data_IF_721273652669
#
_entry.id   IF_721273652669
#
_cell.length_a   1.000
_cell.length_b   1.000
_cell.length_c   1.000
_cell.angle_alpha   90.00
_cell.angle_beta   90.00
_cell.angle_gamma   90.00
#
_symmetry.space_group_name_H-M   'P 1'
#
loop_
_entity.id
_entity.type
_entity.pdbx_description
1 polymer ?
#
# COMPACT_ATOMS: atom_id res chain seq x y z
N UNK A 1 -5.07 20.02 11.63
CA UNK A 1 -5.68 18.46 11.27
C UNK A 1 -5.43 17.61 10.42
N UNK A 2 -4.76 16.80 11.12
CA UNK A 2 -4.01 15.69 10.06
C UNK A 2 -5.66 14.84 9.52
N UNK A 3 -5.30 14.64 8.15
CA UNK A 3 -6.33 13.78 7.51
C UNK A 3 -6.63 12.31 8.11
N UNK A 4 -8.19 12.23 7.90
CA UNK A 4 -8.25 10.71 8.84
C UNK A 4 -7.66 9.77 7.54
N UNK A 5 -7.30 8.55 8.14
CA UNK A 5 -6.95 7.51 7.37
C UNK A 5 -8.52 6.92 6.85
N UNK A 6 -8.21 6.46 5.67
CA UNK A 6 -9.60 6.20 4.70
C UNK A 6 -9.70 4.14 5.06
N UNK A 7 -10.75 3.94 5.66
CA UNK A 7 -11.03 2.20 5.16
C UNK A 7 -11.93 2.38 4.58
N UNK A 8 -11.73 1.40 3.55
CA UNK A 8 -12.59 0.38 2.67
C UNK A 8 -13.39 -0.57 3.22
N UNK A 9 -14.39 -0.78 3.33
CA UNK A 9 -15.25 -1.77 3.97
C UNK A 9 -16.02 -2.16 2.93
N UNK A 10 -15.51 -3.44 2.50
CA UNK A 10 -16.39 -4.58 1.23
C UNK A 10 -16.97 -5.76 1.91
N UNK A 11 -18.12 -5.36 1.90
CA UNK A 11 -19.61 -6.91 2.92
C UNK A 11 -20.58 -6.36 1.98
N UNK A 12 -21.40 -7.24 1.32
CA UNK A 12 -22.82 -7.48 1.20
C UNK A 12 -23.66 -6.92 2.09
N UNK A 13 -23.42 -7.51 3.21
CA UNK A 13 -24.58 -7.22 4.60
C UNK A 13 -23.86 -5.15 4.96
N UNK A 14 -25.33 -4.68 4.51
CA UNK A 14 -24.89 -3.26 5.54
C UNK A 14 -24.66 -3.70 7.07
N UNK A 15 -25.83 -4.37 7.77
CA UNK A 15 -25.70 -4.79 9.09
C UNK A 15 -23.97 -4.57 9.98
N UNK A 16 -23.58 -5.95 8.48
CA UNK A 16 -21.64 -5.92 9.15
C UNK A 16 -21.09 -5.02 9.07
N UNK A 17 -20.83 -3.80 7.53
CA UNK A 17 -20.53 -3.14 7.69
C UNK A 17 -20.97 -1.52 8.77
N UNK A 18 -22.04 -1.07 8.90
CA UNK A 18 -22.36 -0.70 10.28
C UNK A 18 -22.04 -1.11 11.55
N UNK A 19 -21.96 -2.38 12.06
CA UNK A 19 -21.24 -2.80 12.84
C UNK A 19 -19.67 -2.82 13.26
N UNK A 20 -18.81 -2.90 11.70
CA UNK A 20 -17.48 -2.90 11.72
C UNK A 20 -17.40 -0.93 12.04
N UNK A 21 -18.46 -0.15 11.12
CA UNK A 21 -17.71 0.95 11.89
C UNK A 21 -18.16 1.68 13.06
N UNK A 22 -18.92 1.51 13.69
CA UNK A 22 -19.14 0.87 15.01
C UNK A 22 -18.01 0.74 16.09
N UNK A 23 -17.59 -0.44 15.78
CA UNK A 23 -16.75 -0.87 16.60
C UNK A 23 -15.13 0.00 16.26
N UNK A 24 -15.27 0.14 15.34
CA UNK A 24 -13.95 1.57 14.68
C UNK A 24 -13.60 2.65 15.15
N UNK A 25 -14.99 2.95 15.06
CA UNK A 25 -15.37 4.18 15.91
C UNK A 25 -15.35 5.67 15.14
N UNK A 26 -15.59 6.81 15.19
CA UNK A 26 -14.83 8.18 14.89
C UNK A 26 -13.56 8.69 13.85
N UNK A 27 -12.45 7.78 14.58
CA UNK A 27 -10.72 7.81 14.48
C UNK A 27 -10.74 8.27 12.59
N UNK A 28 -11.54 7.48 11.82
CA UNK A 28 -11.20 7.14 10.43
C UNK A 28 -12.90 7.49 9.82
N UNK A 29 -12.09 7.62 8.14
CA UNK A 29 -13.34 7.96 7.07
C UNK A 29 -13.83 6.57 6.81
N UNK A 30 -14.72 6.18 6.39
CA UNK A 30 -15.30 4.66 5.90
C UNK A 30 -15.65 5.11 4.15
N UNK A 31 -15.09 4.17 3.37
CA UNK A 31 -15.65 4.15 2.31
C UNK A 31 -16.27 2.64 2.28
N UNK A 32 -17.48 2.20 1.41
CA UNK A 32 -18.25 1.32 1.78
C UNK A 32 -18.40 0.30 0.29
N UNK A 33 -18.59 -0.40 -0.13
CA UNK A 33 -18.65 -1.29 -0.82
C UNK A 33 -19.72 -2.95 -1.04
N UNK A 34 -20.76 -2.86 -1.66
CA UNK A 34 -21.20 -3.62 -1.15
C UNK A 34 -21.39 -4.89 -1.98
N UNK A 35 -20.41 -4.79 -2.78
CA UNK A 35 -19.84 -6.18 -3.61
C UNK A 35 -18.28 -5.69 -4.34
N UNK A 36 -17.83 -7.26 -4.30
CA UNK A 36 -16.76 -6.72 -5.08
C UNK A 36 -16.18 -5.92 -6.14
N UNK A 37 -17.37 -6.04 -7.35
CA UNK A 37 -17.67 -4.73 -8.63
C UNK A 37 -17.12 -3.54 -8.18
N UNK A 38 -18.21 -3.29 -6.66
CA UNK A 38 -18.18 -1.62 -6.44
C UNK A 38 -16.92 -1.26 -5.42
N UNK A 39 -16.00 -2.59 -4.94
CA UNK A 39 -14.96 -2.33 -4.27
C UNK A 39 -13.75 -1.85 -5.68
N UNK A 40 -13.51 -2.96 -6.42
CA UNK A 40 -12.89 -2.33 -7.04
C UNK A 40 -12.89 -1.02 -8.37
N UNK A 41 -14.08 -0.85 -8.17
CA UNK A 41 -14.40 1.05 -8.98
C UNK A 41 -14.21 2.08 -7.99
N UNK A 42 -14.22 1.87 -6.51
CA UNK A 42 -13.73 2.20 -5.72
C UNK A 42 -11.95 2.76 -5.31
N UNK A 43 -11.55 1.80 -5.78
CA UNK A 43 -9.82 1.19 -5.77
C UNK A 43 -9.30 2.00 -6.75
N UNK A 44 -9.77 2.11 -7.86
CA UNK A 44 -9.14 2.72 -9.33
C UNK A 44 -9.25 3.97 -9.73
N UNK A 45 -10.28 4.92 -8.65
CA UNK A 45 -10.58 6.43 -8.12
C UNK A 45 -9.84 6.77 -7.11
N UNK A 46 -9.23 5.89 -6.38
CA UNK A 46 -9.01 6.70 -4.96
C UNK A 46 -7.09 5.77 -4.99
N UNK A 47 -6.83 6.94 -4.61
CA UNK A 47 -5.12 6.07 -4.06
C UNK A 47 -5.00 6.74 -2.34
N UNK A 48 -5.73 7.07 -2.05
CA UNK A 48 -5.55 7.58 -0.68
C UNK A 48 -6.16 6.18 0.25
N UNK A 49 -6.81 5.28 -0.10
CA UNK A 49 -7.21 4.13 1.06
C UNK A 49 -6.35 3.59 1.31
N UNK A 50 -6.36 4.04 3.04
CA UNK A 50 -4.92 3.42 3.44
C UNK A 50 -5.32 1.48 3.96
N UNK A 51 -6.63 1.19 4.06
CA UNK A 51 -7.25 -0.22 4.52
C UNK A 51 -7.96 -0.73 3.56
N UNK A 52 -8.10 -2.15 3.63
CA UNK A 52 -9.29 -2.73 3.02
C UNK A 52 -9.58 -4.07 4.04
N UNK A 53 -11.09 -3.85 4.67
CA UNK A 53 -11.34 -4.91 5.15
C UNK A 53 -12.76 -5.54 4.29
N UNK A 54 -12.37 -6.84 3.80
CA UNK A 54 -12.54 -7.53 2.91
C UNK A 54 -13.55 -8.79 3.31
N UNK A 55 -14.96 -8.90 3.31
CA UNK A 55 -15.35 -10.07 2.91
C UNK A 55 -15.21 -11.19 2.08
N UNK A 56 -15.04 -12.62 2.20
CA UNK A 56 -14.47 -13.68 1.13
C UNK A 56 -15.72 -14.05 0.26
N UNK A 57 -16.81 -14.18 1.15
CA UNK A 57 -18.12 -14.71 0.94
C UNK A 57 -19.04 -13.27 0.02
N UNK A 58 -19.38 -13.25 -0.87
CA UNK A 58 -19.88 -12.22 -1.74
C UNK A 58 -20.76 -12.84 -3.14
N UNK A 59 -22.08 -12.49 -3.03
CA UNK A 59 -22.73 -12.47 -4.59
C UNK A 59 -21.86 -11.74 -5.93
N UNK A 60 -21.96 -12.47 -6.70
CA UNK A 60 -21.47 -12.13 -8.28
C UNK A 60 -19.89 -12.02 -8.07
N UNK A 61 -19.48 -11.01 -7.46
CA UNK A 61 -17.76 -11.37 -7.70
C UNK A 61 -17.20 -11.00 -5.85
N UNK A 62 -16.49 -12.89 -5.82
CA UNK A 62 -16.50 -12.95 -4.40
C UNK A 62 -14.91 -12.55 -3.97
N UNK A 63 -14.47 -12.28 -2.66
CA UNK A 63 -13.43 -11.95 -2.17
C UNK A 63 -11.79 -11.99 -2.81
N UNK A 64 -11.86 -13.31 -3.15
CA UNK A 64 -10.36 -14.02 -3.86
C UNK A 64 -10.66 -13.49 -5.15
N UNK A 65 -11.89 -12.92 -6.02
CA UNK A 65 -11.59 -11.99 -7.34
C UNK A 65 -11.33 -10.56 -7.04
N UNK A 66 -11.36 -10.12 -5.96
CA UNK A 66 -10.85 -8.79 -5.58
C UNK A 66 -9.68 -8.87 -5.11
N UNK A 67 -9.27 -9.78 -4.71
CA UNK A 67 -7.69 -10.10 -4.43
C UNK A 67 -7.00 -10.31 -5.34
N UNK A 68 -7.33 -11.32 -6.27
CA UNK A 68 -6.49 -11.33 -7.80
C UNK A 68 -6.52 -10.17 -8.79
N UNK A 69 -7.40 -9.09 -8.84
CA UNK A 69 -7.24 -7.79 -9.32
C UNK A 69 -6.37 -6.78 -8.41
N UNK A 70 -6.51 -6.80 -7.12
CA UNK A 70 -5.15 -5.95 -6.09
C UNK A 70 -3.91 -6.83 -6.41
N UNK A 71 -4.07 -7.84 -6.54
CA UNK A 71 -2.46 -8.88 -7.11
C UNK A 71 -2.02 -8.25 -8.63
N UNK A 72 -3.04 -8.32 -9.84
CA UNK A 72 -2.74 -7.79 -10.94
C UNK A 72 -2.12 -6.42 -10.86
N UNK A 73 -2.86 -5.83 -10.38
CA UNK A 73 -2.92 -3.81 -10.30
C UNK A 73 -1.33 -3.62 -8.96
N UNK A 74 -0.76 -4.46 -8.22
CA UNK A 74 -0.21 -4.19 -7.25
C UNK A 74 -0.60 -3.42 -6.02
N UNK A 75 -1.79 -3.19 -5.96
CA UNK A 75 -2.62 -2.41 -4.93
C UNK A 75 -2.30 -2.97 -3.75
N UNK A 76 -2.02 -4.26 -3.46
CA UNK A 76 -1.48 -5.05 -2.06
C UNK A 76 -0.47 -4.41 -1.15
N UNK A 77 0.73 -3.66 -2.24
CA UNK A 77 1.37 -3.74 -2.17
C UNK A 77 1.77 -1.78 -0.79
N UNK A 78 0.60 -1.48 -1.52
CA UNK A 78 0.85 -0.02 -0.73
C UNK A 78 -0.78 0.19 0.09
N UNK A 79 -1.93 -1.14 0.18
CA UNK A 79 -2.70 -1.25 0.56
C UNK A 79 -3.26 -2.10 1.50
N UNK A 80 -2.98 -2.24 2.44
CA UNK A 80 -2.94 -3.55 3.48
C UNK A 80 -4.20 -4.47 3.30
N UNK A 81 -4.65 -5.46 3.38
CA UNK A 81 -6.18 -5.77 3.34
C UNK A 81 -6.14 -6.65 4.42
N UNK A 82 -7.55 -6.89 5.20
CA UNK A 82 -7.98 -7.76 6.12
C UNK A 82 -8.85 -8.27 5.69
N UNK A 83 -9.07 -9.79 5.79
CA UNK A 83 -10.25 -10.65 5.16
C UNK A 83 -11.36 -11.10 6.00
N UNK A 84 -12.27 -10.92 5.89
CA UNK A 84 -13.37 -11.35 6.78
C UNK A 84 -13.77 -12.51 6.57
N UNK A 85 -14.20 -13.75 7.76
CA UNK A 85 -14.04 -15.16 7.20
C UNK A 85 -15.14 -15.81 8.05
N UNK A 86 -16.17 -16.63 7.90
CA UNK A 86 -16.75 -17.04 9.15
C UNK A 86 -15.76 -17.88 10.34
N UNK A 87 -16.49 -18.57 11.18
CA UNK A 87 -15.26 -19.16 12.30
C UNK A 87 -14.62 -20.24 11.84
N UNK A 88 -15.66 -21.14 11.21
CA UNK A 88 -14.70 -22.31 11.03
C UNK A 88 -14.10 -22.16 9.50
N UNK A 89 -13.96 -21.38 8.61
CA UNK A 89 -13.29 -21.38 7.00
C UNK A 89 -11.65 -20.90 7.56
N UNK A 90 -11.24 -22.51 7.87
CA UNK A 90 -9.79 -22.19 8.23
C UNK A 90 -9.07 -22.23 6.41
N UNK A 91 -9.54 -22.86 5.43
CA UNK A 91 -9.09 -23.07 3.92
C UNK A 91 -8.99 -21.84 3.51
N UNK A 92 -10.45 -20.98 3.65
CA UNK A 92 -10.16 -19.75 2.85
C UNK A 92 -9.21 -18.71 3.57
N UNK A 93 -9.09 -18.74 4.69
CA UNK A 93 -7.87 -18.16 5.32
C UNK A 93 -6.80 -18.50 5.23
N UNK A 94 -6.18 -19.64 4.69
CA UNK A 94 -4.90 -20.02 4.51
C UNK A 94 -4.95 -19.38 3.04
N UNK A 95 -5.95 -19.80 1.79
CA UNK A 95 -5.78 -19.47 0.88
C UNK A 95 -5.73 -17.91 0.61
N UNK A 96 -6.72 -16.92 1.63
CA UNK A 96 -5.88 -15.43 1.32
C UNK A 96 -4.79 -15.00 1.83
N UNK A 97 -4.32 -15.55 3.78
CA UNK A 97 -2.68 -15.59 3.53
C UNK A 97 -1.72 -15.83 2.24
N UNK A 98 -1.95 -17.28 1.48
CA UNK A 98 -1.24 -17.36 0.30
C UNK A 98 -1.17 -15.93 -0.57
N UNK A 99 -2.45 -15.44 -1.27
CA UNK A 99 -2.53 -14.36 -1.53
C UNK A 99 -2.18 -13.07 -1.26
N UNK A 100 -1.50 -12.55 -0.21
CA UNK A 100 -0.68 -11.67 0.37
C UNK A 100 -1.26 -11.18 1.49
N UNK A 101 -2.77 -10.98 1.67
CA UNK A 101 -3.26 -10.73 2.64
C UNK A 101 -2.47 -10.58 4.13
N UNK A 102 -3.41 -8.80 4.59
CA UNK A 102 -1.99 -8.85 6.20
C UNK A 102 -2.58 -9.55 7.27
N UNK A 103 -3.88 -9.87 7.42
CA UNK A 103 -4.62 -10.51 8.38
C UNK A 103 -5.69 -10.92 7.94
N UNK A 104 -6.50 -11.54 8.86
CA UNK A 104 -8.15 -11.86 8.90
C UNK A 104 -8.69 -11.78 10.21
N UNK A 105 -10.46 -11.39 10.00
CA UNK A 105 -11.10 -11.29 10.94
C UNK A 105 -11.94 -12.31 10.79
N UNK A 106 -12.67 -12.97 12.19
CA UNK A 106 -13.79 -13.76 12.36
C UNK A 106 -15.03 -13.45 12.46
N UNK A 107 -16.00 -13.81 11.81
CA UNK A 107 -16.99 -13.85 12.37
C UNK A 107 -17.48 -14.39 13.91
N UNK A 108 -18.47 -13.95 14.64
CA UNK A 108 -18.76 -12.62 15.00
C UNK A 108 -17.80 -11.68 15.79
N UNK A 109 -17.76 -10.74 15.22
CA UNK A 109 -16.72 -9.58 15.48
C UNK A 109 -16.71 -9.45 17.09
N UNK A 110 -15.69 -9.50 17.41
CA UNK A 110 -14.53 -9.27 18.71
C UNK A 110 -14.29 -7.78 18.55
N UNK A 111 -14.75 -6.71 19.27
CA UNK A 111 -14.90 -5.44 19.30
C UNK A 111 -12.58 -5.25 19.30
N UNK A 112 -12.23 -5.99 20.44
CA UNK A 112 -10.68 -5.96 21.04
C UNK A 112 -10.20 -6.32 19.84
N UNK A 113 -10.41 -7.65 19.23
CA UNK A 113 -9.62 -8.08 17.89
C UNK A 113 -9.76 -7.23 16.71
N UNK A 114 -10.58 -7.01 16.44
CA UNK A 114 -10.98 -5.59 15.18
C UNK A 114 -9.94 -4.98 15.28
N UNK A 115 -10.16 -3.84 16.28
CA UNK A 115 -9.13 -2.95 16.79
C UNK A 115 -7.89 -3.07 16.51
N UNK A 116 -7.24 -4.12 17.69
CA UNK A 116 -6.03 -4.74 17.34
C UNK A 116 -5.74 -5.08 16.16
N UNK A 117 -6.40 -5.65 15.29
CA UNK A 117 -5.72 -6.37 13.38
C UNK A 117 -5.78 -4.93 13.04
N UNK A 118 -6.67 -4.31 12.66
CA UNK A 118 -6.50 -2.69 11.79
C UNK A 118 -5.24 -1.90 12.33
N UNK A 119 -5.60 -1.93 13.91
CA UNK A 119 -4.37 -0.71 14.08
C UNK A 119 -2.68 -1.48 14.03
N UNK A 120 -2.87 -2.71 13.81
CA UNK A 120 -1.82 -3.00 14.22
C UNK A 120 -1.26 -3.13 12.20
N UNK A 121 -2.45 -3.82 11.34
CA UNK A 121 -2.05 -3.25 10.05
C UNK A 121 -1.26 -1.91 9.42
N UNK A 122 -2.76 -1.04 9.81
CA UNK A 122 -2.10 0.24 9.83
C UNK A 122 -0.66 0.68 10.13
N UNK A 123 -0.26 0.51 10.91
CA UNK A 123 1.03 0.76 11.53
C UNK A 123 1.87 -0.04 10.54
N UNK A 124 1.86 -1.09 10.58
CA UNK A 124 3.14 -2.31 9.61
C UNK A 124 2.84 -1.05 8.66
N UNK A 125 2.13 -1.07 8.13
CA UNK A 125 2.29 -0.88 6.43
C UNK A 125 3.15 0.83 6.19
N UNK A 126 2.01 1.61 7.07
CA UNK A 126 2.82 3.05 7.83
C UNK A 126 4.38 3.12 7.59
N UNK A 127 5.46 2.06 8.34
CA UNK A 127 6.37 1.85 8.49
C UNK A 127 7.18 1.25 7.33
N UNK A 128 6.49 0.35 6.64
CA UNK A 128 6.61 0.30 5.55
C UNK A 128 6.98 1.09 4.69
N UNK A 129 6.03 2.13 4.04
CA UNK A 129 6.22 3.29 3.27
C UNK A 129 7.19 4.05 3.62
N UNK A 130 7.43 4.38 4.83
CA UNK A 130 8.40 5.68 5.35
C UNK A 130 9.82 4.46 5.27
N UNK A 131 10.11 3.15 5.52
CA UNK A 131 10.93 3.05 5.02
C UNK A 131 11.67 2.65 3.18
N UNK A 132 10.42 2.10 2.55
CA UNK A 132 10.82 2.26 0.86
C UNK A 132 11.15 3.67 0.55
N UNK A 133 10.02 5.17 1.52
CA UNK A 133 10.77 6.07 0.95
C UNK A 133 11.78 6.59 1.15
N UNK A 134 12.41 6.42 2.02
CA UNK A 134 13.77 6.55 2.76
C UNK A 134 15.14 5.74 1.80
N UNK A 135 14.87 4.35 1.60
CA UNK A 135 15.22 3.93 0.60
C UNK A 135 15.44 4.31 -0.69
N UNK A 136 14.65 5.01 -1.48
CA UNK A 136 14.39 5.52 -2.55
C UNK A 136 14.94 6.86 -2.56
N UNK A 137 14.70 7.74 -1.47
CA UNK A 137 15.57 9.19 -1.62
C UNK A 137 16.74 8.54 -1.69
N UNK A 138 17.68 8.13 -0.35
CA UNK A 138 19.06 7.76 -0.58
C UNK A 138 19.75 7.07 -1.78
N UNK A 139 18.86 6.03 -2.60
CA UNK A 139 19.72 5.85 -3.84
C UNK A 139 19.41 7.07 -4.86
N UNK A 140 18.43 8.12 -5.07
CA UNK A 140 18.43 8.62 -6.06
C UNK A 140 19.05 10.02 -5.28
N UNK A 141 19.87 10.23 -4.33
CA UNK A 141 20.34 11.21 -4.13
C UNK A 141 22.50 10.63 -4.29
N UNK A 142 22.63 9.36 -4.28
CA UNK A 142 23.49 8.94 -4.61
C UNK A 142 23.70 8.79 -6.09
N UNK A 143 22.87 8.31 -6.90
CA UNK A 143 22.64 8.64 -8.45
C UNK A 143 23.56 10.15 -8.70
N UNK A 144 22.41 10.95 -8.24
CA UNK A 144 22.64 12.07 -8.82
C UNK A 144 24.04 13.13 -8.27
N UNK A 145 24.48 12.48 -7.23
CA UNK A 145 26.10 12.55 -6.39
C UNK A 145 27.04 12.01 -7.44
N UNK A 146 26.32 10.96 -8.14
CA UNK A 146 27.37 10.27 -9.04
C UNK A 146 27.68 10.89 -10.59
N UNK A 147 26.35 11.28 -11.16
CA UNK A 147 26.25 12.05 -11.92
C UNK A 147 27.27 13.25 -11.82
N UNK A 148 26.86 14.10 -10.92
CA UNK A 148 27.78 15.53 -10.70
C UNK A 148 28.91 15.12 -10.78
N UNK A 149 29.69 14.29 -10.07
CA UNK A 149 31.10 13.46 -9.73
C UNK A 149 31.59 13.70 -10.85
N UNK A 150 30.89 12.78 -12.36
CA UNK A 150 31.41 12.14 -13.42
C UNK A 150 31.10 13.61 -14.53
N UNK A 151 30.05 14.49 -14.66
CA UNK A 151 30.31 15.74 -14.79
C UNK A 151 31.37 16.54 -14.50
N UNK A 152 31.59 17.02 -13.17
CA UNK A 152 32.64 17.45 -12.66
C UNK A 152 34.35 16.64 -13.58
N UNK A 153 34.49 15.35 -13.05
CA UNK A 153 36.21 14.95 -13.82
C UNK A 153 35.86 14.93 -15.03
N UNK A 154 35.09 14.80 -16.09
CA UNK A 154 34.34 15.40 -17.31
C UNK A 154 35.63 16.69 -17.43
N UNK A 155 34.99 17.52 -17.15
CA UNK A 155 34.73 18.90 -17.20
C UNK A 155 36.83 18.73 -16.55
N UNK A 156 37.15 18.45 -15.90
CA UNK A 156 38.27 18.71 -15.32
C UNK A 156 39.35 17.78 -16.37
N UNK A 157 38.84 17.14 -17.08
CA UNK A 157 39.92 16.36 -18.00
C UNK A 157 39.97 17.56 -19.08
N UNK A 158 38.94 17.71 -19.88
CA UNK A 158 39.08 18.72 -20.43
C UNK A 158 39.77 19.76 -20.85
N UNK A 159 39.57 20.68 -19.18
CA UNK A 159 40.43 21.85 -18.95
C UNK A 159 41.81 21.26 -19.14
N UNK A 160 42.52 20.16 -18.70
CA UNK A 160 43.78 19.82 -18.24
C UNK A 160 44.23 19.19 -20.11
N UNK A 161 43.72 18.95 -20.52
CA UNK A 161 43.56 18.61 -22.22
C UNK A 161 43.80 19.43 -23.09
N UNK A 162 43.22 20.49 -22.68
CA UNK A 162 43.25 22.35 -23.32
C UNK A 162 44.46 22.92 -23.06
N UNK A 163 45.36 22.69 -21.74
CA UNK A 163 46.71 23.04 -21.61
C UNK A 163 47.65 21.90 -21.56
N UNK A 164 47.24 20.86 -21.91
CA UNK A 164 48.34 20.28 -22.31
C UNK A 164 48.59 20.47 -24.08
N UNK A 165 47.46 21.11 -24.72
CA UNK A 165 47.57 21.58 -26.36
C UNK A 165 48.20 22.88 -26.74
N UNK A 166 48.15 23.64 -26.11
CA UNK A 166 48.98 24.78 -26.08
C UNK A 166 50.66 24.33 -26.60
N UNK A 167 50.97 25.29 -27.45
CA UNK A 167 52.43 25.31 -27.92
C UNK A 167 52.97 26.06 -27.23
N UNK A 168 53.79 25.87 -26.47
CA UNK A 168 54.93 27.06 -26.10
C UNK A 168 55.69 28.13 -27.27
N UNK A 169 54.87 28.57 -27.52
CA UNK A 169 55.86 29.56 -28.51
C UNK A 169 57.00 30.32 -28.00
N UNK A 170 58.20 29.80 -27.88
CA UNK A 170 58.99 30.38 -27.58
C UNK A 170 59.61 31.33 -28.71
N UNK A 171 59.37 32.90 -28.33
CA UNK A 171 59.86 33.68 -29.58
C UNK A 171 61.91 33.69 -29.23
#
# INVERSE_FOLDING_TARGET
MEPKQKILIVDDSEINRAMLKEILGEGYEYLEAENGLRAIEILRRRTDIALVLLDLIMPEMDGFDVLRVMQCYAWQEEIPVIVISAAEDNRSVERAYDMGVADYIRRPFERVMVLRRVKNALMLYAKQKRLTRLVTDQVYEKEHNGVLMISILSHVVELSLIHISEPTRRT
#
